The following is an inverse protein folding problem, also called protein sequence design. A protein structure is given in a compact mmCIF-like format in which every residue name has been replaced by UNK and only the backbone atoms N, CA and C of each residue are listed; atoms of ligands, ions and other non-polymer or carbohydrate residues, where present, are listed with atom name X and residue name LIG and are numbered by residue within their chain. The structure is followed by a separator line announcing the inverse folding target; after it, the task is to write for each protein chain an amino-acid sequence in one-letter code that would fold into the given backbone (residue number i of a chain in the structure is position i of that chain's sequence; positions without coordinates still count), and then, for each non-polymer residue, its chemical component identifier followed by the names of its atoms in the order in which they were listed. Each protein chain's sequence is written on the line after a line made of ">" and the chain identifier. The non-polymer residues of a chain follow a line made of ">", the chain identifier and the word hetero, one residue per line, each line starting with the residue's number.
data_IF_771699552441
#
_entry.id   IF_771699552441
#
_cell.length_a   1.000
_cell.length_b   1.000
_cell.length_c   1.000
_cell.angle_alpha   90.00
_cell.angle_beta   90.00
_cell.angle_gamma   90.00
#
_symmetry.space_group_name_H-M   'P 1'
#
loop_
_entity.id
_entity.type
_entity.pdbx_description
1 polymer ?
#
# COMPACT_ATOMS: atom_id res chain seq x y z
N UNK A 1 -10.58 31.26 5.35
CA UNK A 1 -9.64 31.15 4.84
C UNK A 1 -8.57 29.78 4.50
N UNK A 2 -8.60 28.92 3.72
CA UNK A 2 -8.07 27.23 3.82
C UNK A 2 -6.99 27.41 3.09
N UNK A 3 -6.04 26.04 3.38
CA UNK A 3 -4.98 26.00 2.74
C UNK A 3 -4.79 24.84 1.58
N UNK A 4 -3.98 25.70 0.74
CA UNK A 4 -4.27 25.38 -0.25
C UNK A 4 -3.02 24.38 -1.54
N UNK A 5 -3.14 22.95 -1.48
CA UNK A 5 -2.29 21.92 -1.65
C UNK A 5 -1.57 22.31 -3.12
N UNK A 6 -0.74 22.74 -3.35
CA UNK A 6 -0.03 22.84 -4.93
C UNK A 6 1.08 22.02 -5.22
N UNK A 7 1.05 20.76 -6.49
CA UNK A 7 1.55 19.99 -6.73
C UNK A 7 1.01 18.93 -7.68
N UNK A 8 1.83 17.86 -8.18
CA UNK A 8 1.42 17.17 -9.15
C UNK A 8 0.05 16.06 -7.97
N UNK A 9 -0.60 15.00 -8.78
CA UNK A 9 -1.75 14.82 -8.16
C UNK A 9 -1.11 13.91 -7.05
N UNK A 10 0.04 12.87 -7.65
CA UNK A 10 0.78 12.21 -6.17
C UNK A 10 1.07 12.36 -5.29
N UNK A 11 1.90 13.84 -5.41
CA UNK A 11 2.09 14.41 -4.55
C UNK A 11 1.29 15.29 -3.48
N UNK A 12 0.30 15.35 -3.99
CA UNK A 12 -1.27 15.65 -3.11
C UNK A 12 -1.71 14.51 -2.40
N UNK A 13 -2.20 13.24 -3.17
CA UNK A 13 -2.22 12.39 -2.32
C UNK A 13 -1.71 12.12 -1.08
N UNK A 14 -0.41 12.07 -1.30
CA UNK A 14 0.00 11.79 -0.36
C UNK A 14 0.71 12.25 0.70
N UNK A 15 0.33 13.87 0.62
CA UNK A 15 0.41 14.79 1.57
C UNK A 15 -1.09 14.56 2.21
N UNK A 16 -2.19 14.52 1.54
CA UNK A 16 -3.63 14.03 2.14
C UNK A 16 -3.56 12.75 2.86
N UNK A 17 -2.46 11.68 2.98
CA UNK A 17 -2.55 10.77 3.11
C UNK A 17 -1.86 10.81 4.37
N UNK A 18 -0.73 11.09 4.21
CA UNK A 18 0.64 11.66 6.03
C UNK A 18 0.09 12.48 6.73
N UNK A 19 -0.60 13.23 6.25
CA UNK A 19 -1.08 14.35 6.98
C UNK A 19 -2.40 14.62 8.00
N UNK A 20 -3.50 13.84 7.04
CA UNK A 20 -4.76 14.01 7.29
C UNK A 20 -5.21 12.58 7.79
N UNK A 21 -4.70 11.63 6.87
CA UNK A 21 -5.71 10.06 7.17
C UNK A 21 -4.88 9.13 7.91
N UNK A 22 -3.27 9.39 8.22
CA UNK A 22 -2.58 8.27 9.14
C UNK A 22 -3.02 8.93 10.35
N UNK A 23 -3.54 7.81 11.18
CA UNK A 23 -3.74 8.07 12.39
C UNK A 23 -3.11 7.25 13.18
N UNK A 24 -1.99 7.23 14.45
CA UNK A 24 -1.30 7.18 15.28
C UNK A 24 -1.58 5.28 15.54
N UNK A 25 -0.44 4.21 15.71
CA UNK A 25 -0.72 3.20 15.86
C UNK A 25 -1.11 2.94 17.16
N UNK A 26 -1.54 3.71 18.23
CA UNK A 26 -2.65 3.86 19.48
C UNK A 26 -3.78 3.95 18.82
N UNK A 27 -4.44 3.42 18.08
CA UNK A 27 -5.66 3.45 17.67
C UNK A 27 -5.90 2.16 17.02
N UNK A 28 -5.50 1.48 16.98
CA UNK A 28 -6.50 0.01 16.27
C UNK A 28 -7.97 0.12 16.44
N UNK A 29 -8.68 0.68 15.88
CA UNK A 29 -9.92 0.57 15.82
C UNK A 29 -10.33 -0.23 14.78
N UNK A 30 -11.28 -1.28 14.90
CA UNK A 30 -11.20 -2.44 14.26
C UNK A 30 -12.25 -1.61 12.64
N UNK A 31 -12.30 -0.85 12.75
CA UNK A 31 -13.34 0.30 11.66
C UNK A 31 -12.86 1.47 11.38
N UNK A 32 -13.73 2.27 10.75
CA UNK A 32 -13.69 3.91 10.27
C UNK A 32 -13.89 4.69 11.08
N UNK A 33 -13.11 5.88 11.55
CA UNK A 33 -13.38 6.82 12.61
C UNK A 33 -14.49 7.78 11.99
N UNK A 34 -14.63 8.76 12.69
CA UNK A 34 -15.91 9.81 12.45
C UNK A 34 -15.01 11.07 11.50
N UNK A 35 -14.04 10.70 12.03
CA UNK A 35 -13.16 11.93 10.76
C UNK A 35 -13.03 11.40 9.40
N UNK A 36 -12.52 10.19 9.27
CA UNK A 36 -12.31 9.41 8.04
C UNK A 36 -13.66 9.21 7.33
N UNK A 37 -15.24 9.03 7.94
CA UNK A 37 -16.29 9.02 7.01
C UNK A 37 -16.58 10.36 7.21
N UNK A 38 -16.10 11.60 7.91
CA UNK A 38 -16.10 12.93 6.95
C UNK A 38 -15.92 13.33 6.10
N UNK A 39 -14.30 12.84 5.76
CA UNK A 39 -13.63 13.17 4.73
C UNK A 39 -14.06 12.66 3.51
N UNK A 40 -14.59 11.02 3.90
CA UNK A 40 -14.64 10.52 2.83
C UNK A 40 -16.10 10.27 2.79
N UNK A 41 -16.88 11.48 3.01
CA UNK A 41 -18.87 11.56 2.58
C UNK A 41 -19.17 11.30 1.92
N UNK A 42 -18.98 10.94 0.47
CA UNK A 42 -19.77 10.86 -0.48
C UNK A 42 -18.85 9.40 -1.33
N UNK A 43 -17.83 8.83 0.12
CA UNK A 43 -17.82 7.21 -0.17
C UNK A 43 -18.24 6.30 0.85
N UNK A 44 -18.83 5.29 0.15
CA UNK A 44 -19.16 4.04 1.17
C UNK A 44 -17.84 3.40 1.88
N UNK A 45 -17.43 3.86 2.64
CA UNK A 45 -15.93 3.18 3.05
C UNK A 45 -16.65 1.42 3.42
N UNK A 46 -17.49 1.02 3.73
CA UNK A 46 -17.69 -0.39 4.63
C UNK A 46 -17.92 -1.17 3.04
N UNK A 47 -18.84 -0.63 1.68
CA UNK A 47 -18.33 -1.13 0.73
C UNK A 47 -17.45 -1.43 -0.26
N UNK A 48 -16.32 -0.28 0.49
CA UNK A 48 -15.11 -0.63 0.19
C UNK A 48 -14.74 -1.65 0.36
N UNK A 49 -14.84 -1.57 1.88
CA UNK A 49 -13.95 -3.09 2.78
C UNK A 49 -14.57 -4.21 2.15
N UNK A 50 -15.88 -4.34 2.02
CA UNK A 50 -16.43 -5.22 1.35
C UNK A 50 -15.74 -6.11 -0.09
N UNK A 51 -15.68 -5.05 -1.06
CA UNK A 51 -15.39 -5.52 -2.34
C UNK A 51 -13.95 -5.89 -1.98
N UNK A 52 -13.00 -5.34 -1.23
CA UNK A 52 -11.47 -5.54 -0.91
C UNK A 52 -11.07 -6.81 -0.84
N UNK A 53 -12.09 -6.70 0.20
CA UNK A 53 -11.94 -8.53 0.99
C UNK A 53 -12.45 -9.61 -0.09
N UNK A 54 -13.61 -9.22 -0.53
CA UNK A 54 -13.83 -10.53 -1.69
C UNK A 54 -13.07 -10.67 -2.69
N UNK A 55 -12.12 -9.16 -3.42
CA UNK A 55 -11.43 -9.32 -4.03
C UNK A 55 -9.92 -9.95 -3.57
N UNK A 56 -9.30 -9.43 -2.58
CA UNK A 56 -8.27 -10.18 -1.32
C UNK A 56 -8.58 -11.77 -1.78
N UNK A 57 -9.81 -12.46 -1.43
CA UNK A 57 -10.22 -13.88 -1.15
C UNK A 57 -10.19 -14.65 -2.26
N UNK A 58 -10.43 -13.47 -3.43
CA UNK A 58 -10.43 -14.26 -4.61
C UNK A 58 -9.53 -14.81 -5.43
N UNK A 59 -8.05 -13.74 -5.05
CA UNK A 59 -6.97 -13.85 -5.22
C UNK A 59 -5.83 -14.31 -4.56
N UNK A 60 -6.41 -15.18 -3.27
CA UNK A 60 -5.77 -16.20 -2.51
C UNK A 60 -4.88 -14.88 -2.05
N UNK A 61 -4.72 -13.39 -1.86
CA UNK A 61 -3.64 -12.83 -1.57
C UNK A 61 -3.92 -12.08 0.22
N UNK A 62 -3.07 -12.33 0.84
CA UNK A 62 -3.71 -12.32 2.67
C UNK A 62 -3.12 -10.79 2.93
N UNK A 63 -3.71 -10.42 3.78
CA UNK A 63 -3.06 -8.80 4.77
C UNK A 63 -3.59 -9.08 6.21
N UNK A 64 -3.23 -8.01 6.74
CA UNK A 64 -3.72 -7.35 8.35
C UNK A 64 -4.51 -7.19 7.95
N UNK A 65 -5.02 -6.75 9.54
CA UNK A 65 -6.54 -5.43 9.29
C UNK A 65 -5.59 -4.06 9.11
N UNK A 66 -4.05 -4.13 9.45
CA UNK A 66 -3.97 -2.58 9.71
C UNK A 66 -4.04 -2.82 7.41
N UNK A 67 -3.39 -3.33 7.16
CA UNK A 67 -2.57 -3.18 5.52
C UNK A 67 -4.35 -3.44 4.70
N UNK A 68 -4.82 -4.00 5.58
CA UNK A 68 -6.36 -3.96 4.73
C UNK A 68 -6.77 -2.40 4.51
N UNK A 69 -7.16 -1.75 5.85
CA UNK A 69 -7.38 -0.58 6.67
C UNK A 69 -6.39 0.69 5.17
N UNK A 70 -5.56 0.07 5.26
CA UNK A 70 -4.15 1.26 4.51
C UNK A 70 -5.03 1.20 2.78
N UNK A 71 -5.24 -0.20 2.33
CA UNK A 71 -5.71 -0.03 0.92
C UNK A 71 -7.21 0.72 1.23
N UNK A 72 -8.03 0.17 1.80
CA UNK A 72 -9.27 0.76 1.66
C UNK A 72 -9.21 2.36 1.30
N UNK A 73 -8.43 2.72 2.71
CA UNK A 73 -8.35 4.45 2.69
C UNK A 73 -7.55 5.03 1.12
N UNK A 74 -6.87 4.24 0.70
CA UNK A 74 -6.38 4.80 -0.62
C UNK A 74 -7.44 4.37 -1.52
N UNK A 75 -7.94 3.69 -1.69
CA UNK A 75 -9.31 3.09 -2.39
C UNK A 75 -10.42 4.40 -2.40
N UNK A 76 -10.56 4.88 -1.21
CA UNK A 76 -11.53 5.62 -0.79
C UNK A 76 -10.85 7.08 -1.64
N UNK A 77 -9.75 7.48 -1.48
CA UNK A 77 -8.87 8.79 -2.00
C UNK A 77 -8.51 8.90 -2.97
N UNK A 78 -8.62 7.53 -3.97
CA UNK A 78 -8.67 7.31 -5.13
C UNK A 78 -9.69 7.67 -5.94
N UNK A 79 -10.90 6.82 -5.60
CA UNK A 79 -12.39 6.69 -5.91
C UNK A 79 -12.72 9.01 -5.45
N UNK A 80 -12.64 9.69 -4.61
CA UNK A 80 -12.95 10.81 -4.46
C UNK A 80 -11.92 11.70 -5.67
N UNK A 81 -10.93 11.68 -5.67
CA UNK A 81 -9.73 11.93 -6.79
C UNK A 81 -10.21 11.99 -7.66
N UNK A 82 -11.00 10.33 -8.21
CA UNK A 82 -11.49 10.63 -9.99
C UNK A 82 -13.14 11.51 -9.94
N UNK A 83 -13.61 10.97 -9.14
CA UNK A 83 -15.30 12.24 -8.95
C UNK A 83 -15.01 13.42 -8.99
N UNK A 84 -13.65 14.00 -8.46
CA UNK A 84 -13.19 15.35 -9.03
C UNK A 84 -12.74 15.46 -9.90
N UNK A 85 -12.29 14.88 -11.29
CA UNK A 85 -11.51 15.18 -12.39
C UNK A 85 -10.17 15.15 -11.68
N UNK A 86 -9.86 14.46 -11.00
CA UNK A 86 -8.18 14.65 -10.66
C UNK A 86 -7.52 13.27 -10.80
N UNK A 87 -6.61 13.07 -12.13
CA UNK A 87 -6.32 11.82 -12.25
C UNK A 87 -4.51 11.62 -12.11
N UNK A 88 -4.21 10.71 -11.60
CA UNK A 88 -2.48 10.53 -11.44
C UNK A 88 -2.16 9.73 -12.50
N UNK A 89 -0.85 10.18 -13.36
CA UNK A 89 0.09 9.40 -14.48
C UNK A 89 0.58 8.98 -13.68
N UNK A 90 0.83 7.40 -13.13
CA UNK A 90 2.10 6.38 -13.17
C UNK A 90 1.92 5.78 -14.08
N UNK A 91 2.92 6.00 -15.00
CA UNK A 91 3.36 5.30 -16.51
C UNK A 91 4.48 4.19 -15.99
N UNK A 92 4.35 2.93 -17.16
CA UNK A 92 6.06 1.87 -16.98
C UNK A 92 6.48 1.43 -15.59
N UNK A 93 5.47 1.09 -14.73
CA UNK A 93 5.40 -0.05 -13.76
C UNK A 93 5.71 -1.37 -14.31
N UNK A 94 6.74 -1.91 -13.51
CA UNK A 94 6.47 -3.76 -13.51
C UNK A 94 5.54 -4.19 -12.67
N UNK A 95 4.43 -5.24 -13.52
CA UNK A 95 3.24 -5.50 -13.18
C UNK A 95 3.58 -7.34 -13.05
N UNK A 96 3.02 -7.86 -11.83
CA UNK A 96 2.46 -9.21 -11.79
C UNK A 96 0.84 -9.30 -12.23
N UNK A 97 0.87 -10.10 -13.31
CA UNK A 97 -0.37 -10.43 -13.96
C UNK A 97 -1.45 -10.86 -13.12
N UNK A 98 -1.02 -11.76 -11.46
CA UNK A 98 -2.28 -12.04 -10.64
C UNK A 98 -2.92 -10.95 -10.10
N UNK A 99 -1.76 -9.85 -9.52
CA UNK A 99 -2.04 -8.84 -8.28
C UNK A 99 -3.00 -7.63 -9.38
N UNK A 100 -2.64 -7.53 -10.76
CA UNK A 100 -3.04 -7.11 -12.00
C UNK A 100 -5.13 -7.43 -12.02
N UNK A 101 -4.77 -8.70 -11.70
CA UNK A 101 -5.99 -9.38 -11.88
C UNK A 101 -6.61 -9.00 -10.97
N UNK A 102 -6.44 -8.92 -9.65
CA UNK A 102 -7.21 -8.20 -8.66
C UNK A 102 -7.54 -6.70 -8.70
N UNK A 103 -6.42 -6.07 -8.65
CA UNK A 103 -6.23 -4.41 -9.14
C UNK A 103 -7.75 -4.18 -9.93
N UNK A 104 -8.17 -5.03 -11.10
CA UNK A 104 -8.89 -5.17 -12.49
C UNK A 104 -10.29 -5.19 -11.68
N UNK A 105 -10.64 -6.28 -10.91
CA UNK A 105 -12.08 -6.47 -10.35
C UNK A 105 -12.47 -5.34 -9.55
N UNK A 106 -11.22 -5.01 -8.39
CA UNK A 106 -11.63 -3.71 -7.86
C UNK A 106 -11.98 -2.26 -8.60
N UNK A 107 -11.30 -2.16 -9.31
CA UNK A 107 -11.17 -1.16 -10.11
C UNK A 107 -13.11 -1.26 -11.27
N UNK A 108 -13.22 -2.53 -12.04
CA UNK A 108 -14.52 -2.69 -12.54
C UNK A 108 -15.54 -2.04 -11.18
N UNK A 109 -15.59 -2.99 -10.14
CA UNK A 109 -16.64 -2.65 -8.90
C UNK A 109 -17.11 -1.66 -8.39
N UNK A 110 -15.52 -0.36 -8.30
CA UNK A 110 -16.14 1.18 -8.32
C UNK A 110 -16.22 1.32 -9.46
N UNK A 111 -15.93 1.29 -10.76
CA UNK A 111 -16.58 1.99 -12.10
C UNK A 111 -18.37 1.64 -12.10
N UNK A 112 -18.55 0.42 -11.91
CA UNK A 112 -19.74 0.56 -11.90
C UNK A 112 -21.10 0.82 -10.66
N UNK A 113 -19.99 0.95 -9.57
CA UNK A 113 -20.63 1.58 -8.28
C UNK A 113 -21.09 3.16 -8.72
N UNK A 114 -19.79 4.03 -8.41
CA UNK A 114 -19.78 5.32 -8.44
C UNK A 114 -19.75 5.58 -10.01
N UNK A 115 -20.38 5.23 -11.23
CA UNK A 115 -20.36 5.68 -12.88
C UNK A 115 -18.97 6.30 -12.88
N UNK A 116 -17.51 6.04 -12.56
CA UNK A 116 -17.03 6.96 -12.98
C UNK A 116 -15.89 5.86 -13.70
N UNK A 117 -14.52 6.72 -14.57
CA UNK A 117 -13.67 5.45 -15.30
C UNK A 117 -12.40 5.48 -15.01
N UNK A 118 -11.68 4.70 -14.54
CA UNK A 118 -10.56 4.49 -13.64
C UNK A 118 -9.27 4.36 -14.84
N UNK A 119 -8.71 5.62 -15.13
CA UNK A 119 -7.24 5.34 -16.06
C UNK A 119 -6.42 4.34 -15.34
N UNK A 120 -5.65 4.14 -16.26
CA UNK A 120 -4.27 2.94 -16.30
C UNK A 120 -3.38 3.52 -15.28
N UNK A 121 -3.20 4.73 -15.23
CA UNK A 121 -2.53 5.49 -14.13
C UNK A 121 -2.88 5.53 -12.66
N UNK A 122 -4.19 5.25 -12.93
CA UNK A 122 -5.23 5.44 -11.30
C UNK A 122 -4.88 3.58 -11.15
N UNK A 123 -5.23 2.53 -11.96
CA UNK A 123 -4.55 1.33 -12.28
C UNK A 123 -3.41 1.00 -11.17
N UNK A 124 -2.73 2.02 -12.16
CA UNK A 124 -0.67 1.02 -11.39
C UNK A 124 -1.15 1.54 -10.04
N UNK A 125 -1.38 3.12 -9.51
CA UNK A 125 -1.44 3.49 -8.63
C UNK A 125 -2.20 2.26 -7.45
N UNK A 126 -2.85 2.19 -7.67
CA UNK A 126 -3.83 1.02 -6.57
C UNK A 126 -2.93 -0.41 -6.74
N UNK A 127 -2.20 -0.83 -7.69
CA UNK A 127 -1.35 -2.21 -7.98
C UNK A 127 -0.53 -1.39 -7.03
N UNK A 128 0.51 -0.30 -6.83
CA UNK A 128 1.30 -0.10 -5.84
C UNK A 128 1.11 -0.57 -4.28
N UNK A 129 -0.22 0.29 -4.45
CA UNK A 129 -1.06 0.09 -2.57
C UNK A 129 -0.92 -1.14 -2.16
N UNK A 130 -1.55 -2.27 -3.20
CA UNK A 130 -2.12 -3.60 -2.85
C UNK A 130 -0.47 -4.29 -2.85
N UNK A 131 0.40 -4.37 -3.48
CA UNK A 131 1.99 -4.45 -3.28
C UNK A 131 2.16 -4.10 -2.13
N UNK A 132 2.55 -2.90 -1.78
CA UNK A 132 2.91 -2.32 -0.65
C UNK A 132 1.91 -2.65 1.18
N UNK A 133 1.03 -3.22 0.65
CA UNK A 133 0.06 -3.54 1.98
C UNK A 133 -0.38 -4.98 1.89
N UNK A 134 -0.03 -6.18 1.17
CA UNK A 134 0.14 -6.99 0.59
C UNK A 134 1.02 -8.17 1.33
N UNK A 135 1.47 -9.34 1.87
CA UNK A 135 1.95 -10.20 2.22
C UNK A 135 1.97 -11.15 0.41
N UNK A 136 2.57 -10.50 -0.20
CA UNK A 136 2.61 -11.47 -1.58
C UNK A 136 4.04 -12.55 -0.49
N UNK A 137 3.10 -13.76 -1.16
CA UNK A 137 4.15 -15.23 -0.58
C UNK A 137 5.02 -14.98 -2.28
N UNK A 138 6.61 -14.19 -1.65
CA UNK A 138 7.45 -14.60 -2.29
C UNK A 138 7.74 -15.34 -1.87
N UNK A 139 7.42 -17.04 -3.01
CA UNK A 139 7.66 -18.30 -2.46
C UNK A 139 8.49 -18.88 -2.92
N UNK A 140 9.49 -17.51 -3.38
CA UNK A 140 11.19 -17.50 -3.53
C UNK A 140 11.96 -16.59 -2.87
N UNK A 141 12.11 -16.52 -1.47
CA UNK A 141 12.90 -15.67 -1.26
C UNK A 141 14.44 -16.11 -1.49
N UNK A 142 14.79 -16.08 -2.56
CA UNK A 142 16.75 -16.65 -2.97
C UNK A 142 17.26 -15.74 -1.68
N UNK A 143 17.79 -16.52 -1.05
CA UNK A 143 18.71 -16.00 0.69
C UNK A 143 19.87 -15.49 -0.38
N UNK A 144 20.49 -15.39 -1.47
CA UNK A 144 21.52 -14.91 -1.72
C UNK A 144 21.08 -13.05 -2.26
N UNK A 145 19.86 -12.85 -2.65
CA UNK A 145 19.09 -11.69 -2.56
C UNK A 145 18.58 -10.82 -1.47
N UNK A 146 18.16 -11.75 -0.52
CA UNK A 146 18.03 -11.21 0.71
C UNK A 146 19.21 -10.57 1.26
N UNK A 147 20.06 -11.76 1.45
CA UNK A 147 21.35 -11.31 1.90
C UNK A 147 21.99 -9.85 1.50
N UNK A 148 22.08 -9.89 0.36
CA UNK A 148 22.49 -8.88 -0.60
C UNK A 148 21.48 -7.61 -0.23
N UNK A 149 20.05 -7.47 -0.08
CA UNK A 149 19.66 -7.05 0.71
C UNK A 149 20.28 -6.09 2.14
N UNK A 150 20.10 -6.85 2.96
CA UNK A 150 20.44 -6.37 4.04
C UNK A 150 21.88 -6.11 3.84
N UNK A 151 22.88 -6.65 3.24
CA UNK A 151 24.15 -5.60 3.17
C UNK A 151 23.88 -4.38 2.93
N UNK A 152 23.32 -4.37 1.40
CA UNK A 152 22.77 -2.40 1.24
C UNK A 152 22.65 -1.95 2.07
N UNK A 153 21.89 -2.12 2.99
CA UNK A 153 20.92 -1.36 4.24
C UNK A 153 22.00 -1.13 4.98
N UNK A 154 22.80 -2.19 5.54
CA UNK A 154 24.05 -1.74 6.23
C UNK A 154 25.09 -1.07 6.11
N UNK A 155 25.43 -0.93 4.05
CA UNK A 155 26.28 0.31 3.68
C UNK A 155 25.85 1.19 3.72
N UNK A 156 24.63 1.70 3.83
CA UNK A 156 23.66 2.85 3.67
C UNK A 156 23.95 3.72 4.75
N UNK A 157 23.73 2.86 5.75
CA UNK A 157 24.09 2.89 7.30
C UNK A 157 25.38 3.46 7.55
N UNK A 158 26.55 3.04 6.99
CA UNK A 158 27.76 3.35 7.41
C UNK A 158 28.61 4.54 6.76
N UNK A 159 27.42 4.82 5.21
CA UNK A 159 27.47 5.87 4.37
C UNK A 159 27.03 7.33 5.31
N UNK A 160 26.43 6.88 5.89
CA UNK A 160 25.15 7.82 6.28
C UNK A 160 25.61 8.44 7.45
N UNK A 161 25.61 7.52 8.84
CA UNK A 161 25.98 7.41 10.03
C UNK A 161 27.07 7.08 11.04
N UNK A 162 28.59 7.06 10.01
CA UNK A 162 29.71 6.14 9.60
C UNK A 162 29.76 5.25 10.99
N UNK A 163 28.80 4.29 11.12
CA UNK A 163 28.15 3.23 12.20
C UNK A 163 28.46 1.66 10.80
N UNK A 164 29.72 1.37 11.36
CA UNK A 164 29.87 -0.11 10.29
C UNK A 164 29.86 -1.10 11.30
N UNK A 165 28.68 -1.55 10.04
CA UNK A 165 28.17 -2.89 11.02
C UNK A 165 28.21 -3.98 9.56
N UNK A 166 28.69 -3.75 8.94
CA UNK A 166 28.99 -4.74 7.16
C UNK A 166 29.56 -5.74 8.11
N UNK A 167 30.02 -6.29 8.75
CA UNK A 167 31.37 -7.10 9.05
C UNK A 167 30.77 -8.20 10.41
N UNK A 168 29.61 -7.28 11.27
CA UNK A 168 28.80 -7.89 12.31
C UNK A 168 28.27 -9.22 11.42
N UNK A 169 28.32 -10.09 11.59
CA UNK A 169 28.23 -11.30 11.24
C UNK A 169 27.01 -11.95 12.05
N UNK A 170 26.86 -11.97 13.10
CA UNK A 170 25.89 -12.12 13.96
C UNK A 170 24.61 -11.19 13.86
N UNK A 171 24.96 -10.43 13.62
CA UNK A 171 24.03 -8.92 13.41
C UNK A 171 22.79 -9.57 12.15
N UNK A 172 23.96 -9.95 10.52
CA UNK A 172 23.51 -10.11 10.01
C UNK A 172 22.82 -11.68 9.72
N UNK A 173 22.89 -12.41 10.70
CA UNK A 173 22.79 -13.40 10.51
C UNK A 173 21.22 -13.70 11.48
N UNK A 174 21.64 -12.39 12.41
CA UNK A 174 19.67 -12.41 13.40
C UNK A 174 19.04 -11.21 11.92
N UNK A 175 19.13 -10.67 11.60
CA UNK A 175 18.56 -9.94 10.59
C UNK A 175 17.92 -10.79 9.64
N UNK A 176 18.40 -11.49 8.95
CA UNK A 176 18.21 -12.64 7.85
C UNK A 176 17.72 -13.84 8.77
N UNK A 177 17.56 -14.41 9.49
CA UNK A 177 16.80 -15.32 10.16
C UNK A 177 15.44 -14.37 10.60
N UNK A 178 15.09 -13.30 11.13
CA UNK A 178 14.29 -12.57 11.29
C UNK A 178 13.36 -11.94 10.33
N UNK A 179 13.85 -11.34 8.97
CA UNK A 179 13.24 -11.55 7.68
C UNK A 179 12.86 -12.21 7.18
N UNK A 180 13.30 -13.79 6.91
CA UNK A 180 13.11 -14.85 6.19
C UNK A 180 11.80 -15.18 6.80
N UNK A 181 11.85 -15.32 8.55
CA UNK A 181 10.65 -15.42 9.57
C UNK A 181 9.80 -14.79 8.97
N UNK A 182 9.67 -13.48 8.67
CA UNK A 182 8.60 -12.94 8.42
C UNK A 182 7.79 -12.86 7.22
N UNK A 183 8.93 -13.52 6.20
CA UNK A 183 8.45 -13.24 4.65
C UNK A 183 7.95 -15.01 4.28
N UNK A 184 8.25 -15.79 5.16
CA UNK A 184 8.15 -17.22 5.53
C UNK A 184 6.76 -18.08 6.17
N UNK A 185 6.62 -17.06 7.29
CA UNK A 185 5.80 -17.49 8.45
C UNK A 185 3.99 -17.15 7.46
N UNK A 186 3.81 -18.42 7.44
CA UNK A 186 1.98 -18.94 7.28
C UNK A 186 1.86 -18.38 8.51
N UNK A 187 0.98 -17.04 8.52
CA UNK A 187 -0.08 -16.82 9.26
C UNK A 187 -1.60 -17.43 9.30
#
# INVERSE_FOLDING_TARGET
>A
AGIKIIGSEDSKRKCIFDNVLYTDFDHYITGFTKEERTIFKDIDLDLLKDITIKQLDEHFVKTSDFNLKNIIIHLALMTTRVLGNNYISIQNINTDASIMGLVNGLCRELEEHYDIAISKGEKNYIYLQIVANTHLEITDIDDDHLRTSILKVLDVIYQDYNFDLRNDEILIADLFRHLKSIFTSKL
#
